data_IF_969657853254
#
_entry.id   IF_969657853254
#
_cell.length_a   1.000
_cell.length_b   1.000
_cell.length_c   1.000
_cell.angle_alpha   90.00
_cell.angle_beta   90.00
_cell.angle_gamma   90.00
#
_symmetry.space_group_name_H-M   'P 1'
#
loop_
_entity.id
_entity.type
_entity.pdbx_description
1 polymer ?
#
# COMPACT_ATOMS: atom_id res chain seq x y z
N UNK A 1 8.31 17.14 24.80
CA UNK A 1 7.14 18.09 23.84
C UNK A 1 6.17 18.06 24.05
N UNK A 2 5.32 18.91 23.39
CA UNK A 2 3.76 18.99 23.67
C UNK A 2 2.98 18.08 22.22
N UNK A 3 2.44 17.06 23.11
CA UNK A 3 2.06 15.85 22.49
C UNK A 3 0.87 15.62 21.78
N UNK A 4 0.19 16.76 21.23
CA UNK A 4 -0.73 17.20 20.18
C UNK A 4 -0.58 18.34 20.09
N UNK A 5 -1.46 18.95 18.71
CA UNK A 5 -1.56 19.97 18.79
C UNK A 5 -1.93 21.31 19.71
N UNK A 6 -0.92 22.32 19.65
CA UNK A 6 -1.45 23.30 20.29
C UNK A 6 -2.62 24.12 20.18
N UNK A 7 -3.35 24.02 19.23
CA UNK A 7 -4.89 24.65 19.30
C UNK A 7 -5.56 23.82 18.65
N UNK A 8 -6.80 22.73 19.30
CA UNK A 8 -7.40 21.93 18.67
C UNK A 8 -8.60 22.60 18.32
N UNK A 9 -8.92 22.83 16.43
CA UNK A 9 -9.93 23.96 15.64
C UNK A 9 -10.73 22.90 15.14
N UNK A 10 -11.71 23.15 15.63
CA UNK A 10 -13.40 22.48 14.55
C UNK A 10 -12.88 23.01 13.35
N UNK A 11 -13.31 21.94 12.38
CA UNK A 11 -12.87 22.71 11.14
C UNK A 11 -13.32 21.63 9.87
N UNK A 12 -12.98 21.95 8.69
CA UNK A 12 -13.58 20.94 7.71
C UNK A 12 -12.78 19.76 7.95
N UNK A 13 -13.70 18.56 7.27
CA UNK A 13 -12.82 17.17 7.75
C UNK A 13 -11.97 16.88 6.63
N UNK A 14 -10.91 17.27 7.06
CA UNK A 14 -9.19 17.21 6.13
C UNK A 14 -8.73 15.24 6.37
N UNK A 15 -8.29 15.11 5.32
CA UNK A 15 -7.46 13.75 5.48
C UNK A 15 -6.14 14.40 4.48
N UNK A 16 -5.32 13.87 5.02
CA UNK A 16 -3.90 14.23 4.37
C UNK A 16 -2.78 13.73 4.75
N UNK A 17 -3.29 11.96 5.37
CA UNK A 17 -1.98 11.22 5.89
C UNK A 17 -2.70 9.42 6.04
N UNK A 18 -2.35 9.05 5.47
CA UNK A 18 -2.16 7.37 5.36
C UNK A 18 -3.38 6.62 4.48
N UNK A 19 -4.20 7.00 4.17
CA UNK A 19 -5.04 7.02 2.98
C UNK A 19 -4.97 7.11 1.97
N UNK A 20 -4.48 6.71 0.44
CA UNK A 20 -4.06 7.04 -0.77
C UNK A 20 -5.66 7.65 -1.74
N UNK A 21 -6.98 7.53 -1.16
CA UNK A 21 -7.71 7.68 -1.68
C UNK A 21 -8.21 8.76 -1.16
N UNK A 22 -9.26 9.64 -2.22
CA UNK A 22 -10.53 10.76 -1.36
C UNK A 22 -11.93 10.30 -2.10
N UNK A 23 -12.33 10.75 -1.73
CA UNK A 23 -14.34 10.75 -1.99
C UNK A 23 -14.35 10.78 -3.86
N UNK A 24 -13.50 11.34 -4.36
CA UNK A 24 -13.35 11.41 -5.86
C UNK A 24 -12.36 11.98 -6.65
N UNK A 25 -12.05 11.55 -7.72
CA UNK A 25 -11.56 11.96 -8.88
C UNK A 25 -10.38 11.09 -8.43
N UNK A 26 -9.89 9.82 -8.30
CA UNK A 26 -8.78 8.90 -7.95
C UNK A 26 -8.27 8.69 -8.53
N UNK A 27 -8.40 9.31 -10.52
CA UNK A 27 -7.46 8.90 -11.71
C UNK A 27 -6.44 7.76 -11.12
N UNK A 28 -6.19 6.54 -11.29
CA UNK A 28 -4.98 5.98 -10.49
C UNK A 28 -4.40 4.93 -11.91
N UNK A 29 -2.97 5.84 -12.26
CA UNK A 29 -2.01 5.18 -13.28
C UNK A 29 -1.17 4.53 -12.54
N UNK A 30 -1.25 3.37 -12.44
CA UNK A 30 -0.46 2.28 -11.91
C UNK A 30 0.69 2.33 -12.44
N UNK A 31 1.01 2.71 -13.85
CA UNK A 31 2.27 2.72 -14.58
C UNK A 31 3.31 4.05 -14.09
N UNK A 32 2.94 4.91 -13.59
CA UNK A 32 2.88 6.01 -12.94
C UNK A 32 3.41 5.60 -11.66
N UNK A 33 2.79 4.96 -10.99
CA UNK A 33 2.58 4.86 -9.37
C UNK A 33 4.28 3.55 -9.38
N UNK A 34 4.33 2.60 -10.20
CA UNK A 34 5.82 1.96 -10.72
C UNK A 34 6.86 2.74 -10.56
N UNK A 35 6.90 3.76 -12.00
CA UNK A 35 7.67 4.35 -11.54
C UNK A 35 8.01 5.31 -10.28
N UNK A 36 7.32 5.98 -9.94
CA UNK A 36 7.78 6.73 -8.92
C UNK A 36 7.78 5.52 -7.60
N UNK A 37 7.79 4.92 -7.24
CA UNK A 37 8.17 3.58 -6.03
C UNK A 37 9.48 3.31 -6.43
N UNK A 38 9.83 2.85 -7.85
CA UNK A 38 11.05 2.64 -8.10
C UNK A 38 12.16 3.84 -7.81
N UNK A 39 11.91 4.80 -8.51
CA UNK A 39 12.36 5.89 -8.61
C UNK A 39 12.36 6.07 -7.27
N UNK A 40 12.14 6.00 -6.10
CA UNK A 40 12.21 6.38 -4.45
C UNK A 40 13.04 5.14 -4.24
N UNK A 41 13.02 4.20 -4.18
CA UNK A 41 13.36 2.82 -4.24
C UNK A 41 14.66 2.59 -4.63
N UNK A 42 15.29 3.47 -5.73
CA UNK A 42 16.73 3.36 -6.40
C UNK A 42 17.42 4.82 -6.03
N UNK A 43 16.93 5.62 -5.66
CA UNK A 43 17.06 7.26 -5.03
C UNK A 43 17.87 7.63 -6.60
N UNK A 44 16.97 7.57 -7.39
CA UNK A 44 17.38 7.32 -8.76
C UNK A 44 15.82 8.30 -9.66
N UNK A 45 16.43 9.15 -10.46
CA UNK A 45 15.54 9.75 -11.67
C UNK A 45 15.67 10.21 -13.14
N UNK A 46 14.31 10.32 -13.97
CA UNK A 46 14.76 10.53 -14.60
C UNK A 46 14.07 12.52 -15.00
N UNK A 47 14.36 13.38 -15.53
CA UNK A 47 14.16 15.06 -15.80
C UNK A 47 13.95 14.76 -17.23
N UNK A 48 12.77 15.50 -17.71
CA UNK A 48 12.44 16.27 -19.17
C UNK A 48 13.28 15.14 -19.70
N UNK A 49 12.56 13.82 -19.97
CA UNK A 49 13.76 12.73 -21.08
C UNK A 49 12.60 11.69 -21.03
N UNK A 50 12.00 11.88 -22.35
CA UNK A 50 11.10 10.97 -22.82
C UNK A 50 10.94 10.00 -23.27
N UNK A 51 10.47 8.90 -23.75
CA UNK A 51 10.70 7.50 -24.69
C UNK A 51 11.52 7.79 -25.96
N UNK A 52 10.78 8.85 -25.98
CA UNK A 52 10.72 9.18 -27.95
C UNK A 52 12.02 10.14 -28.18
N UNK A 53 12.36 10.79 -27.24
CA UNK A 53 13.65 11.34 -27.06
C UNK A 53 15.07 10.26 -27.02
N UNK A 54 14.40 9.25 -26.06
CA UNK A 54 15.21 8.35 -25.79
C UNK A 54 15.60 7.23 -27.00
N UNK A 55 14.49 6.75 -27.63
CA UNK A 55 14.67 6.74 -28.93
C UNK A 55 15.49 7.27 -29.94
N UNK A 56 15.51 8.12 -30.05
CA UNK A 56 16.25 8.90 -31.05
C UNK A 56 17.98 8.83 -30.55
N UNK A 57 17.79 9.27 -29.67
CA UNK A 57 19.43 9.18 -28.73
C UNK A 57 20.24 8.23 -29.30
N UNK A 58 19.18 7.12 -28.69
CA UNK A 58 19.83 5.20 -29.44
C UNK A 58 19.95 4.90 -30.89
N UNK A 59 18.59 5.69 -31.39
CA UNK A 59 19.27 5.50 -32.94
C UNK A 59 20.75 6.10 -33.47
N UNK A 60 20.64 7.20 -32.83
CA UNK A 60 22.22 8.03 -32.91
C UNK A 60 23.42 7.41 -32.46
N UNK A 61 23.28 6.70 -31.37
CA UNK A 61 24.27 5.73 -30.95
C UNK A 61 24.65 4.90 -31.58
N UNK A 62 23.21 3.84 -32.16
CA UNK A 62 23.09 2.88 -32.82
C UNK A 62 23.74 3.03 -33.91
N UNK A 63 23.75 3.77 -35.04
CA UNK A 63 23.91 3.70 -36.28
C UNK A 63 25.53 4.39 -36.22
N UNK A 64 25.80 4.79 -35.14
CA UNK A 64 27.62 4.83 -34.74
C UNK A 64 28.45 3.22 -34.90
N UNK A 65 27.62 2.66 -34.40
CA UNK A 65 28.02 1.11 -34.14
C UNK A 65 27.64 -0.28 -35.08
N UNK A 66 26.66 0.33 -35.80
CA UNK A 66 26.40 -0.51 -36.50
C UNK A 66 26.79 -0.40 -38.29
N UNK A 67 27.17 -1.69 -38.78
CA UNK A 67 27.66 -2.11 -39.85
C UNK A 67 26.63 -1.73 -41.24
N UNK A 68 25.71 -2.39 -40.89
CA UNK A 68 24.60 -1.99 -41.69
C UNK A 68 23.09 -0.72 -41.50
N UNK A 69 23.25 0.38 -41.64
CA UNK A 69 22.76 1.00 -40.86
C UNK A 69 20.57 0.96 -41.38
N UNK A 70 20.40 0.18 -42.05
CA UNK A 70 18.86 -0.36 -42.35
C UNK A 70 19.12 -1.65 -40.84
N UNK A 71 19.54 -1.63 -40.09
CA UNK A 71 19.63 -2.68 -39.38
C UNK A 71 19.00 -2.06 -38.28
N UNK A 72 19.18 -0.75 -38.00
CA UNK A 72 18.07 0.04 -37.19
C UNK A 72 16.90 -0.07 -36.75
N UNK A 73 16.04 -0.26 -38.47
CA UNK A 73 14.54 -0.15 -38.44
C UNK A 73 14.09 -1.13 -37.62
N UNK A 74 14.91 -2.94 -37.60
CA UNK A 74 14.34 -4.06 -36.96
C UNK A 74 14.52 -3.53 -35.06
N UNK A 75 15.52 -2.97 -34.70
CA UNK A 75 15.50 -2.48 -34.04
C UNK A 75 14.86 -1.71 -33.15
N UNK A 76 14.30 -0.98 -33.80
CA UNK A 76 13.08 0.15 -33.54
C UNK A 76 11.89 -0.26 -33.28
N UNK A 77 11.57 -1.62 -33.88
CA UNK A 77 9.85 -2.51 -34.34
C UNK A 77 10.47 -3.78 -32.77
N UNK A 78 11.44 -4.07 -32.55
CA UNK A 78 11.66 -4.82 -31.62
C UNK A 78 11.54 -4.02 -30.43
N UNK A 79 11.98 -2.95 -30.50
CA UNK A 79 12.14 -2.12 -28.57
C UNK A 79 11.15 -1.64 -28.86
N UNK A 80 11.06 -0.18 -29.80
CA UNK A 80 10.17 0.98 -29.31
C UNK A 80 8.67 0.87 -29.65
N UNK A 81 8.73 -0.04 -31.11
CA UNK A 81 7.30 -0.01 -31.60
C UNK A 81 6.17 -0.61 -30.87
N UNK A 82 6.64 -1.43 -29.96
CA UNK A 82 5.44 -2.09 -28.71
C UNK A 82 5.89 -1.80 -27.90
N UNK A 83 6.53 -0.88 -27.22
CA UNK A 83 7.37 -0.06 -25.89
C UNK A 83 7.80 -1.58 -25.31
N UNK A 84 8.69 -2.69 -26.27
CA UNK A 84 9.13 -3.85 -25.27
C UNK A 84 10.41 -3.68 -24.76
N UNK A 85 10.77 -1.84 -24.82
CA UNK A 85 12.06 -1.01 -23.90
C UNK A 85 11.72 -1.47 -22.59
N UNK A 86 10.31 -1.36 -22.56
CA UNK A 86 9.98 -1.53 -20.81
C UNK A 86 10.03 -2.38 -20.06
N UNK A 87 10.35 -3.81 -21.22
CA UNK A 87 10.84 -5.27 -20.27
C UNK A 87 11.90 -6.06 -20.34
N UNK A 88 13.08 -4.92 -21.05
CA UNK A 88 14.33 -5.08 -21.34
C UNK A 88 14.54 -5.21 -19.40
N UNK A 89 14.72 -4.50 -18.88
CA UNK A 89 15.43 -4.37 -17.42
C UNK A 89 14.41 -3.21 -16.82
N UNK A 90 14.23 -3.33 -15.43
CA UNK A 90 13.97 -1.99 -14.40
C UNK A 90 14.13 -1.35 -14.43
N UNK A 91 15.25 -0.47 -15.16
CA UNK A 91 15.71 0.32 -15.10
C UNK A 91 14.66 1.27 -16.02
N UNK A 92 14.22 0.56 -17.08
CA UNK A 92 13.69 1.34 -18.27
C UNK A 92 12.24 2.08 -17.87
N UNK A 93 11.25 0.95 -16.16
CA UNK A 93 10.17 1.79 -15.61
C UNK A 93 10.58 3.00 -15.10
N UNK A 94 12.07 3.76 -14.97
CA UNK A 94 12.11 4.90 -14.72
C UNK A 94 11.25 6.16 -15.29
N UNK A 95 11.49 5.64 -16.74
CA UNK A 95 10.56 6.62 -17.40
C UNK A 95 8.75 6.66 -17.40
N UNK A 96 8.39 6.05 -16.69
CA UNK A 96 6.91 6.07 -16.07
C UNK A 96 7.03 6.99 -15.42
N UNK A 97 7.66 7.89 -14.37
CA UNK A 97 7.56 8.87 -13.55
C UNK A 97 9.14 10.33 -14.15
N UNK A 98 8.18 11.47 -14.37
CA UNK A 98 9.04 12.62 -14.37
C UNK A 98 9.09 13.34 -13.32
N UNK A 99 10.14 14.17 -13.21
CA UNK A 99 10.48 15.27 -12.57
C UNK A 99 11.45 16.33 -12.91
N UNK A 100 10.83 17.32 -12.15
CA UNK A 100 11.46 18.80 -12.66
C UNK A 100 11.79 18.98 -11.10
N UNK A 101 13.43 18.88 -11.04
CA UNK A 101 13.74 19.49 -9.85
C UNK A 101 13.67 18.09 -8.87
N UNK A 102 13.40 18.65 -7.92
CA UNK A 102 12.89 17.61 -6.67
C UNK A 102 11.20 17.53 -6.91
N UNK A 103 11.18 17.91 -8.04
CA UNK A 103 9.18 17.88 -8.00
C UNK A 103 8.93 16.73 -9.28
N UNK A 104 7.59 16.11 -8.67
CA UNK A 104 7.03 15.44 -9.62
C UNK A 104 6.36 16.37 -10.75
N UNK A 105 6.59 15.77 -11.92
CA UNK A 105 6.35 16.64 -12.91
C UNK A 105 4.91 16.65 -13.78
N UNK A 106 4.33 14.94 -13.49
CA UNK A 106 3.00 14.89 -13.80
C UNK A 106 2.37 13.63 -13.22
N UNK A 107 1.48 13.08 -13.30
CA UNK A 107 0.43 12.19 -12.48
C UNK A 107 -0.69 12.96 -12.31
N UNK A 108 -1.55 12.46 -11.67
CA UNK A 108 -3.28 12.89 -10.62
C UNK A 108 -2.67 12.91 -9.23
N UNK A 109 -3.31 13.48 -9.09
CA UNK A 109 -3.03 13.65 -7.15
C UNK A 109 -2.93 12.72 -6.75
N UNK A 110 -3.61 11.34 -6.88
CA UNK A 110 -3.76 10.09 -6.33
C UNK A 110 -2.66 9.33 -6.76
N UNK A 111 -1.91 9.65 -7.81
CA UNK A 111 -0.73 8.84 -8.03
C UNK A 111 -0.19 9.22 -7.01
N UNK A 112 0.12 10.53 -6.72
CA UNK A 112 1.00 11.21 -5.73
C UNK A 112 0.65 10.36 -4.52
N UNK A 113 -0.31 10.65 -3.79
CA UNK A 113 -0.60 9.92 -2.67
C UNK A 113 -0.24 8.34 -2.67
N UNK A 114 -0.02 7.68 -3.39
CA UNK A 114 0.01 6.25 -3.63
C UNK A 114 1.91 5.91 -3.71
N UNK A 115 2.20 7.13 -4.32
CA UNK A 115 3.73 7.57 -4.75
C UNK A 115 4.32 7.91 -3.00
N UNK A 116 3.57 8.53 -2.32
CA UNK A 116 3.53 8.73 -0.62
C UNK A 116 3.52 8.01 0.20
N UNK A 117 2.75 6.73 -0.01
CA UNK A 117 2.51 5.69 0.89
C UNK A 117 3.73 5.06 0.34
N UNK A 118 3.77 4.58 -0.37
CA UNK A 118 4.97 3.65 -0.68
C UNK A 118 6.46 4.28 -0.42
N UNK A 119 6.40 5.42 -0.43
CA UNK A 119 7.95 6.23 -0.21
C UNK A 119 8.00 6.19 1.73
N UNK A 120 6.88 6.25 2.19
CA UNK A 120 7.16 6.14 3.62
C UNK A 120 7.15 4.22 4.19
N UNK A 121 5.95 3.29 3.26
CA UNK A 121 6.73 1.73 3.65
C UNK A 121 7.79 2.05 3.00
N UNK A 122 8.63 2.46 2.51
CA UNK A 122 10.30 1.95 2.17
C UNK A 122 10.77 2.85 3.49
N UNK A 123 10.49 4.36 3.81
CA UNK A 123 11.00 5.38 4.47
C UNK A 123 12.74 5.25 4.37
N UNK A 124 13.49 5.17 4.91
CA UNK A 124 15.04 5.16 5.25
C UNK A 124 15.63 3.54 4.29
N UNK A 125 14.93 2.60 4.00
CA UNK A 125 15.35 1.96 2.79
C UNK A 125 15.56 2.31 1.40
N UNK A 126 16.30 1.68 0.67
CA UNK A 126 16.89 1.64 -0.57
C UNK A 126 17.61 0.76 -1.10
N UNK A 127 17.23 0.51 -2.59
CA UNK A 127 18.01 -0.81 -3.37
C UNK A 127 18.53 -0.10 -3.93
N UNK A 128 19.96 -1.20 -3.95
CA UNK A 128 21.21 -1.25 -4.77
C UNK A 128 21.01 -0.71 -5.54
N UNK A 129 21.88 0.09 -5.98
CA UNK A 129 21.87 0.94 -8.16
C UNK A 129 23.56 0.37 -7.81
N UNK A 130 23.73 -0.29 -9.62
CA UNK A 130 22.59 -0.34 -10.78
C UNK A 130 22.03 -1.97 -10.30
N UNK A 131 20.90 -1.85 -10.74
CA UNK A 131 20.29 -3.77 -10.23
C UNK A 131 20.98 -4.27 -11.65
N UNK A 132 21.71 -5.41 -11.25
CA UNK A 132 21.88 -6.38 -12.21
C UNK A 132 21.63 -6.75 -12.57
N UNK A 133 21.36 -6.94 -14.05
CA UNK A 133 20.58 -7.55 -14.80
C UNK A 133 21.51 -8.24 -16.09
N UNK A 134 20.74 -9.42 -16.63
CA UNK A 134 21.84 -10.07 -17.48
C UNK A 134 20.91 -10.03 -19.24
N UNK A 135 21.69 -8.66 -19.31
CA UNK A 135 21.14 -8.15 -21.11
C UNK A 135 22.15 -8.25 -21.95
N UNK A 136 21.29 -8.47 -23.13
CA UNK A 136 22.23 -8.75 -24.42
C UNK A 136 23.44 -7.82 -24.58
N UNK A 137 24.30 -8.09 -25.70
CA UNK A 137 24.74 -6.65 -26.39
C UNK A 137 23.93 -5.33 -26.84
N UNK A 138 23.21 -5.61 -27.36
CA UNK A 138 22.16 -4.53 -28.16
C UNK A 138 21.56 -3.62 -26.43
N UNK A 139 21.05 -4.56 -25.49
CA UNK A 139 20.11 -4.07 -24.51
C UNK A 139 21.17 -3.77 -23.63
N UNK A 140 22.11 -3.53 -23.62
CA UNK A 140 23.44 -3.21 -22.89
C UNK A 140 23.41 -2.02 -23.04
N UNK A 141 23.81 -2.07 -24.42
CA UNK A 141 24.01 -0.30 -25.59
C UNK A 141 22.95 0.28 -25.19
N UNK A 142 21.89 -0.03 -24.86
CA UNK A 142 20.09 1.07 -24.83
C UNK A 142 20.40 1.57 -23.31
N UNK A 143 20.67 0.28 -22.44
CA UNK A 143 21.28 0.67 -21.00
C UNK A 143 21.82 1.64 -20.75
N UNK A 144 23.23 1.98 -21.43
CA UNK A 144 24.41 2.42 -20.95
C UNK A 144 23.69 4.04 -21.42
N UNK A 145 23.15 3.80 -22.30
CA UNK A 145 22.40 5.52 -23.11
C UNK A 145 21.47 6.25 -21.94
N UNK A 146 20.67 5.21 -21.59
CA UNK A 146 19.76 5.79 -20.23
C UNK A 146 20.39 5.92 -19.52
N UNK A 147 21.49 5.42 -18.57
CA UNK A 147 22.30 5.83 -17.58
C UNK A 147 22.79 7.01 -17.52
N UNK A 148 23.50 7.35 -18.66
CA UNK A 148 23.78 8.63 -18.94
C UNK A 148 23.25 10.21 -18.48
N UNK A 149 21.84 9.54 -18.52
CA UNK A 149 20.27 10.66 -18.31
C UNK A 149 20.09 10.48 -17.02
N UNK A 150 20.50 9.17 -16.09
CA UNK A 150 19.57 8.77 -14.49
C UNK A 150 20.52 9.87 -13.70
N UNK A 151 19.80 10.78 -12.72
CA UNK A 151 20.22 11.49 -11.80
C UNK A 151 19.79 10.86 -10.69
N UNK A 152 20.37 11.52 -9.51
CA UNK A 152 19.92 11.13 -8.23
C UNK A 152 18.98 11.72 -7.49
N UNK A 153 18.36 10.78 -7.18
CA UNK A 153 16.68 11.65 -6.43
C UNK A 153 17.30 12.12 -4.62
N UNK A 154 17.21 13.32 -4.20
CA UNK A 154 17.68 13.46 -3.10
C UNK A 154 16.39 12.86 -2.57
N UNK A 155 15.75 13.71 -1.15
CA UNK A 155 15.08 13.40 -0.20
C UNK A 155 13.57 12.99 -0.84
N UNK A 156 13.36 12.94 -1.87
CA UNK A 156 12.33 13.51 -3.48
C UNK A 156 11.03 13.80 -2.13
N UNK A 157 9.82 14.07 -3.42
CA UNK A 157 9.19 14.89 -3.64
C UNK A 157 7.91 14.23 -1.88
N UNK A 158 8.08 12.95 -1.05
CA UNK A 158 7.20 12.79 -0.49
C UNK A 158 6.87 13.50 0.85
N UNK A 159 5.98 13.53 1.28
CA UNK A 159 6.02 13.87 2.78
C UNK A 159 6.03 12.46 4.10
N UNK A 160 6.78 12.89 4.50
CA UNK A 160 7.34 11.74 5.58
C UNK A 160 5.96 11.57 6.88
N UNK A 161 5.79 10.72 7.28
CA UNK A 161 4.67 9.97 7.92
C UNK A 161 5.46 8.76 9.03
N UNK A 162 5.28 8.88 9.98
CA UNK A 162 5.69 7.70 11.09
C UNK A 162 4.51 6.85 10.72
N UNK A 163 5.21 5.18 10.30
CA UNK A 163 4.19 4.17 9.61
C UNK A 163 3.24 3.56 10.84
N UNK A 164 2.16 4.27 10.22
CA UNK A 164 0.43 3.04 10.94
C UNK A 164 0.67 1.99 11.52
N UNK A 165 1.46 1.08 10.26
CA UNK A 165 1.25 -0.35 10.45
C UNK A 165 2.87 -0.96 10.05
N UNK A 166 3.75 -0.48 11.14
CA UNK A 166 4.75 -0.67 11.03
C UNK A 166 5.28 -2.92 10.63
N UNK A 167 5.00 -3.03 11.27
CA UNK A 167 5.12 -4.90 10.66
C UNK A 167 4.81 -5.14 8.90
N UNK A 168 4.30 -4.19 8.12
CA UNK A 168 4.05 -4.01 7.24
C UNK A 168 5.40 -3.23 6.61
N UNK A 169 6.04 -2.29 6.69
CA UNK A 169 7.05 -1.37 6.80
C UNK A 169 8.37 -2.73 6.39
N UNK A 170 8.21 -3.24 7.36
CA UNK A 170 8.83 -4.39 7.09
C UNK A 170 9.22 -5.37 6.22
N UNK A 171 7.89 -5.87 6.24
CA UNK A 171 7.16 -6.95 4.95
C UNK A 171 7.70 -6.08 3.60
N UNK A 172 7.18 -4.67 3.04
CA UNK A 172 7.57 -4.58 1.96
C UNK A 172 9.38 -3.90 1.93
N UNK A 173 9.97 -4.05 2.77
CA UNK A 173 11.32 -3.46 2.39
C UNK A 173 11.69 -4.90 2.04
N UNK A 174 11.61 -6.01 2.71
CA UNK A 174 12.33 -7.47 2.94
C UNK A 174 11.65 -7.89 1.24
N UNK A 175 10.66 -7.69 1.16
CA UNK A 175 9.89 -8.15 -0.39
C UNK A 175 10.44 -7.39 -1.43
N UNK A 176 10.58 -5.89 -1.31
CA UNK A 176 11.35 -5.25 -2.43
C UNK A 176 13.08 -5.52 -2.22
N UNK A 177 13.75 -6.16 -1.44
CA UNK A 177 14.88 -6.45 -1.57
C UNK A 177 14.87 -7.77 -2.24
N UNK A 178 14.27 -8.75 -1.87
CA UNK A 178 13.50 -10.18 -2.57
C UNK A 178 13.88 -9.71 -4.24
N UNK A 179 12.76 -8.68 -4.81
CA UNK A 179 12.52 -8.79 -5.97
C UNK A 179 14.12 -8.01 -6.71
N UNK A 180 14.47 -6.97 -5.89
CA UNK A 180 15.63 -6.54 -6.86
C UNK A 180 16.63 -7.70 -6.80
N UNK A 181 17.00 -8.72 -6.25
CA UNK A 181 17.64 -10.02 -6.09
C UNK A 181 17.48 -10.78 -7.69
N UNK A 182 16.61 -10.46 -8.06
CA UNK A 182 15.61 -11.23 -9.40
C UNK A 182 14.99 -9.85 -10.29
N UNK A 183 15.64 -9.44 -11.04
CA UNK A 183 15.60 -7.98 -11.85
C UNK A 183 14.57 -8.61 -12.96
N UNK A 184 13.93 -9.71 -13.56
CA UNK A 184 13.32 -10.09 -14.67
C UNK A 184 11.91 -10.37 -13.94
N UNK A 185 11.52 -10.67 -13.22
CA UNK A 185 11.05 -10.91 -11.88
C UNK A 185 10.23 -9.76 -11.26
N UNK A 186 11.18 -9.11 -10.53
CA UNK A 186 10.88 -7.08 -10.19
C UNK A 186 10.35 -6.63 -11.39
N UNK A 187 10.68 -6.90 -12.69
CA UNK A 187 10.10 -6.08 -13.66
C UNK A 187 8.83 -6.54 -14.33
N UNK A 188 8.58 -7.66 -13.79
CA UNK A 188 7.12 -8.23 -14.10
C UNK A 188 6.18 -7.94 -13.17
N UNK A 189 6.15 -7.77 -11.63
CA UNK A 189 5.79 -8.34 -10.19
C UNK A 189 5.91 -6.98 -9.57
N UNK A 190 6.61 -5.99 -10.25
CA UNK A 190 6.91 -4.68 -9.23
C UNK A 190 5.19 -4.34 -9.03
N UNK A 191 4.65 -3.89 -9.66
CA UNK A 191 3.28 -2.98 -10.24
C UNK A 191 2.31 -4.11 -9.00
N UNK A 192 2.28 -5.57 -9.89
CA UNK A 192 1.34 -6.38 -8.91
C UNK A 192 1.42 -6.28 -7.46
N UNK A 193 2.91 -6.47 -7.05
CA UNK A 193 3.58 -6.14 -5.66
C UNK A 193 3.02 -4.85 -4.92
N UNK A 194 2.95 -3.56 -5.44
CA UNK A 194 2.26 -2.51 -5.28
C UNK A 194 1.42 -2.27 -4.99
N UNK A 195 -0.01 -3.09 -6.29
CA UNK A 195 -1.42 -3.25 -5.63
C UNK A 195 -2.10 -4.05 -4.48
N UNK A 196 -1.15 -4.83 -4.44
CA UNK A 196 -1.14 -6.36 -3.44
C UNK A 196 -0.89 -4.95 -1.82
N UNK A 197 0.25 -4.56 -1.48
CA UNK A 197 0.55 -3.64 -0.54
C UNK A 197 -0.64 -2.76 -0.29
N UNK A 198 -1.33 -1.96 -1.36
CA UNK A 198 -1.66 -0.58 -1.41
C UNK A 198 -3.71 -1.11 -1.04
N UNK A 199 -3.78 -2.49 -1.44
CA UNK A 199 -4.66 -3.48 -1.07
C UNK A 199 -4.79 -3.59 1.19
N UNK A 200 -3.43 -4.39 1.07
CA UNK A 200 -3.16 -4.67 2.55
C UNK A 200 -2.86 -3.96 3.35
N UNK A 201 -2.03 -2.60 3.01
CA UNK A 201 -2.17 -1.31 3.57
C UNK A 201 -3.65 -0.31 4.03
N UNK A 202 -4.28 -0.85 3.14
CA UNK A 202 -5.69 0.04 3.54
C UNK A 202 -6.87 -0.83 4.38
N UNK A 203 -6.93 -2.30 3.83
CA UNK A 203 -7.62 -3.60 4.62
C UNK A 203 -7.02 -3.37 6.22
N UNK A 204 -5.72 -3.48 6.30
CA UNK A 204 -5.14 -4.19 7.87
C UNK A 204 -5.54 -2.70 8.81
N UNK A 205 -5.22 -1.36 7.70
CA UNK A 205 -5.61 0.06 8.57
C UNK A 205 -7.20 0.33 8.95
N UNK A 206 -8.03 0.02 8.50
CA UNK A 206 -9.67 -0.31 8.50
C UNK A 206 -9.71 -1.20 9.83
N UNK A 207 -8.87 -2.35 9.91
CA UNK A 207 -8.98 -2.79 10.98
C UNK A 207 -8.03 -2.81 11.95
N UNK A 208 -7.72 -2.12 12.03
CA UNK A 208 -6.73 -1.69 13.48
C UNK A 208 -7.41 -0.35 14.11
N UNK A 209 -7.96 0.63 13.15
CA UNK A 209 -8.41 1.84 13.87
C UNK A 209 -8.57 1.63 15.45
N UNK A 210 -9.88 0.30 15.51
CA UNK A 210 -10.30 0.49 16.97
C UNK A 210 -9.17 0.07 17.94
N UNK A 211 -8.29 -0.42 17.67
CA UNK A 211 -7.31 -1.29 18.63
C UNK A 211 -6.18 0.24 19.05
N UNK A 212 -6.12 1.10 18.95
CA UNK A 212 -4.91 2.15 19.18
C UNK A 212 -4.87 1.99 21.03
N UNK A 213 -5.51 2.00 21.36
CA UNK A 213 -5.16 1.77 23.05
C UNK A 213 -4.17 0.38 23.00
N UNK A 214 -3.57 -0.69 22.50
CA UNK A 214 -3.37 -1.78 22.32
C UNK A 214 -1.53 -1.60 21.82
N UNK A 215 -1.45 -0.12 21.85
CA UNK A 215 -0.05 -0.09 21.32
C UNK A 215 -0.06 0.07 19.93
N UNK A 216 1.35 -0.54 19.06
CA UNK A 216 1.89 -0.85 18.15
C UNK A 216 0.65 -1.83 17.07
N UNK A 217 0.34 -1.69 16.14
CA UNK A 217 -0.47 -2.24 15.68
C UNK A 217 0.14 -3.74 15.01
N UNK A 218 -0.88 -5.37 14.89
CA UNK A 218 -0.10 -6.12 14.72
C UNK A 218 -1.31 -6.74 13.37
N UNK A 219 -0.90 -7.55 12.52
CA UNK A 219 -1.89 -8.24 11.76
C UNK A 219 -3.40 -8.72 12.01
N UNK A 220 -4.22 -8.42 11.48
CA UNK A 220 -5.97 -8.77 11.86
C UNK A 220 -6.21 -10.01 11.19
N UNK A 221 -7.20 -10.83 11.48
CA UNK A 221 -7.59 -11.61 10.61
C UNK A 221 -8.60 -10.81 9.36
N UNK A 222 -8.27 -11.28 7.97
CA UNK A 222 -8.84 -10.66 6.96
C UNK A 222 -9.24 -12.25 5.98
N UNK A 223 -9.95 -12.46 6.10
CA UNK A 223 -10.20 -14.21 5.36
C UNK A 223 -10.75 -13.84 3.86
N UNK A 224 -10.02 -14.54 3.31
CA UNK A 224 -9.82 -14.93 1.80
C UNK A 224 -10.29 -16.49 0.80
N UNK A 225 -10.99 -16.34 0.01
CA UNK A 225 -11.21 -17.38 -0.48
C UNK A 225 -10.08 -17.71 -2.04
N UNK A 226 -9.86 -19.01 -2.83
CA UNK A 226 -9.31 -19.17 -3.88
C UNK A 226 -10.21 -18.49 -5.00
N UNK A 227 -9.48 -18.32 -6.00
CA UNK A 227 -10.36 -18.24 -6.94
C UNK A 227 -11.44 -19.02 -7.87
N UNK A 228 -10.73 -20.60 -7.70
CA UNK A 228 -10.69 -21.83 -8.01
C UNK A 228 -12.44 -22.32 -7.16
N UNK A 229 -12.29 -21.93 -5.48
CA UNK A 229 -12.89 -22.18 -4.78
C UNK A 229 -14.72 -22.07 -5.11
N UNK A 230 -15.96 -22.65 -4.64
CA UNK A 230 -16.97 -22.23 -4.23
C UNK A 230 -17.19 -21.34 -3.09
N UNK A 231 -17.36 -20.49 -3.08
CA UNK A 231 -17.96 -19.47 -1.98
C UNK A 231 -19.31 -20.22 -1.43
N UNK A 232 -18.92 -20.36 0.36
CA UNK A 232 -20.67 -21.19 0.76
C UNK A 232 -20.55 -20.19 2.02
N UNK A 233 -21.97 -20.53 2.60
CA UNK A 233 -22.41 -19.87 3.19
C UNK A 233 -21.97 -20.46 4.36
N UNK A 234 -21.80 -21.62 4.64
CA UNK A 234 -21.27 -22.47 6.02
C UNK A 234 -20.12 -21.62 6.22
N UNK A 235 -18.92 -21.31 5.47
CA UNK A 235 -17.57 -20.78 5.79
C UNK A 235 -17.52 -19.76 6.77
N UNK A 236 -17.91 -20.12 8.44
CA UNK A 236 -18.13 -18.62 9.38
C UNK A 236 -16.47 -17.90 9.27
N UNK A 237 -15.46 -18.31 9.12
CA UNK A 237 -14.66 -17.41 9.21
C UNK A 237 -14.43 -16.10 8.03
N UNK A 238 -15.07 -16.59 6.64
CA UNK A 238 -15.09 -16.08 5.56
C UNK A 238 -16.29 -14.87 5.53
N UNK A 239 -17.47 -15.05 6.35
CA UNK A 239 -18.12 -14.45 6.54
C UNK A 239 -18.39 -13.49 8.04
N UNK A 240 -17.41 -13.65 8.48
CA UNK A 240 -17.77 -12.68 9.96
C UNK A 240 -15.96 -12.33 9.77
N UNK A 241 -14.94 -12.64 9.26
CA UNK A 241 -14.30 -11.83 9.23
C UNK A 241 -13.62 -12.10 7.45
N UNK A 242 -14.41 -11.93 6.44
CA UNK A 242 -14.08 -11.63 5.16
C UNK A 242 -14.35 -10.22 4.74
N UNK A 243 -14.99 -10.03 3.56
CA UNK A 243 -15.26 -8.49 3.01
C UNK A 243 -16.41 -8.13 3.96
N UNK A 244 -17.44 -8.28 4.70
CA UNK A 244 -17.79 -7.69 5.41
C UNK A 244 -17.82 -6.91 6.62
N UNK A 245 -16.29 -8.02 7.40
CA UNK A 245 -15.71 -6.69 8.26
C UNK A 245 -14.74 -5.88 7.65
N UNK A 246 -14.48 -5.96 6.90
CA UNK A 246 -13.97 -5.14 5.95
C UNK A 246 -14.68 -4.37 5.51
N UNK A 247 -15.49 -4.12 5.11
CA UNK A 247 -16.90 -3.14 4.92
C UNK A 247 -17.10 -2.22 5.59
N UNK A 248 -17.39 -3.05 6.60
CA UNK A 248 -17.69 -2.46 7.62
C UNK A 248 -16.41 -1.14 8.76
N UNK A 249 -15.86 -2.43 8.65
CA UNK A 249 -14.75 -1.14 9.28
C UNK A 249 -13.59 -0.07 8.58
N UNK A 250 -14.28 -0.26 7.23
CA UNK A 250 -13.86 0.91 6.37
C UNK A 250 -14.49 2.11 6.54
N UNK A 251 -15.96 1.98 7.03
CA UNK A 251 -16.75 3.39 7.30
C UNK A 251 -16.08 3.95 8.44
N UNK A 252 -15.18 3.51 9.11
CA UNK A 252 -14.32 4.78 9.76
C UNK A 252 -13.09 4.88 9.36
N UNK A 253 -12.56 4.56 8.22
CA UNK A 253 -11.43 5.17 7.82
C UNK A 253 -11.39 7.12 7.66
N UNK A 254 -12.11 7.18 6.96
CA UNK A 254 -11.81 8.74 6.89
C UNK A 254 -12.53 9.64 8.08
N UNK A 255 -13.34 9.15 8.54
CA UNK A 255 -14.02 9.30 10.13
C UNK A 255 -12.74 9.75 11.21
N UNK A 256 -12.27 8.70 11.41
CA UNK A 256 -11.38 8.64 12.60
C UNK A 256 -10.11 9.08 12.02
N UNK A 257 -9.60 8.58 10.46
CA UNK A 257 -8.36 10.22 10.38
C UNK A 257 -8.17 10.75 10.34
N UNK A 258 -9.96 12.01 9.88
CA UNK A 258 -9.77 13.28 9.79
C UNK A 258 -9.52 13.53 11.43
N UNK A 259 -10.58 13.07 12.53
CA UNK A 259 -10.36 13.16 13.93
C UNK A 259 -8.58 13.42 14.01
N UNK A 260 -7.46 12.07 13.92
CA UNK A 260 -6.31 12.07 13.56
C UNK A 260 -5.50 13.32 13.59
N UNK A 261 -6.18 14.10 12.82
CA UNK A 261 -5.66 15.64 11.42
C UNK A 261 -5.42 16.43 12.47
N UNK A 262 -6.47 16.51 13.04
CA UNK A 262 -6.71 17.67 14.45
C UNK A 262 -5.84 17.60 15.63
N UNK A 263 -5.62 16.72 15.82
CA UNK A 263 -4.42 15.78 17.33
C UNK A 263 -2.92 16.03 16.55
N UNK A 264 -3.10 16.02 15.11
CA UNK A 264 -0.99 15.79 14.54
C UNK A 264 -0.44 17.41 14.89
N UNK A 265 0.64 17.41 15.39
CA UNK A 265 1.66 18.86 15.39
C UNK A 265 2.17 19.18 14.08
N UNK A 266 1.98 20.73 14.43
CA UNK A 266 2.38 21.10 12.90
C UNK A 266 3.92 21.45 12.75
N UNK A 267 4.82 21.32 11.27
CA UNK A 267 5.37 20.65 11.02
C UNK A 267 6.83 19.44 11.68
N UNK A 268 5.81 18.62 12.32
CA UNK A 268 6.08 17.58 12.50
C UNK A 268 6.00 16.26 11.80
N UNK A 269 6.83 15.03 11.79
CA UNK A 269 6.14 14.09 10.91
C UNK A 269 4.47 13.50 11.80
N UNK A 270 3.93 13.21 10.59
CA UNK A 270 2.38 12.79 10.97
C UNK A 270 2.53 11.56 11.84
N UNK A 271 1.90 11.83 13.31
CA UNK A 271 2.05 10.23 14.02
C UNK A 271 0.81 9.95 13.94
N UNK A 272 0.76 7.98 13.86
CA UNK A 272 -0.73 7.14 14.36
C UNK A 272 -1.44 7.54 15.30
N UNK A 273 -2.24 7.11 15.29
CA UNK A 273 -3.44 7.45 16.31
C UNK A 273 -3.35 6.49 18.00
N UNK A 274 -2.69 5.70 17.29
CA UNK A 274 -1.72 4.55 18.91
C UNK A 274 -0.72 5.12 19.71
N UNK A 275 0.40 6.19 18.18
CA UNK A 275 1.15 6.74 18.93
C UNK A 275 0.96 8.27 19.83
N UNK A 276 0.26 8.59 19.06
CA UNK A 276 -0.80 9.97 19.23
C UNK A 276 -0.83 9.90 21.05
N UNK A 277 -1.63 8.82 21.16
CA UNK A 277 -2.56 8.14 22.69
C UNK A 277 -1.55 7.73 23.66
N UNK A 278 -0.14 7.06 23.07
CA UNK A 278 0.96 6.61 24.10
C UNK A 278 1.61 8.36 24.67
N UNK A 279 2.17 8.63 23.09
CA UNK A 279 2.36 10.27 23.89
C UNK A 279 2.03 10.95 25.00
N UNK A 280 0.53 11.24 24.90
CA UNK A 280 -0.18 11.48 25.54
C UNK A 280 -0.18 11.52 27.47
N UNK A 281 -0.28 10.08 27.00
CA UNK A 281 0.26 8.79 28.32
C UNK A 281 0.84 9.06 29.23
N UNK A 282 2.34 9.42 28.57
CA UNK A 282 3.72 9.35 28.88
C UNK A 282 4.26 11.04 28.88
N UNK A 283 3.17 12.21 28.79
CA UNK A 283 3.63 13.60 28.87
C UNK A 283 3.95 13.77 30.63
N UNK A 284 4.40 14.47 30.47
CA UNK A 284 5.51 14.87 32.05
C UNK A 284 5.06 15.99 32.12
N UNK A 285 4.15 17.31 31.25
CA UNK A 285 3.33 18.51 31.89
C UNK A 285 2.16 18.64 32.79
N UNK A 286 1.82 19.62 33.10
CA UNK A 286 1.07 19.63 34.48
C UNK A 286 -0.23 18.68 33.60
N UNK A 287 -0.88 18.20 35.04
CA UNK A 287 -2.05 16.96 34.98
C UNK A 287 -3.21 17.54 34.59
N UNK A 288 -3.80 16.60 33.67
CA UNK A 288 -5.04 16.58 32.92
C UNK A 288 -5.09 17.73 32.09
N UNK A 289 -3.88 18.96 31.80
CA UNK A 289 -4.12 19.60 30.33
C UNK A 289 -4.25 18.94 29.21
N UNK A 290 -3.80 18.00 28.72
CA UNK A 290 -4.46 17.51 27.65
C UNK A 290 -5.59 16.51 27.40
N UNK A 291 -6.61 16.59 28.50
CA UNK A 291 -7.23 15.50 28.85
C UNK A 291 -8.47 16.87 28.71
N UNK A 292 -8.29 18.36 29.11
CA UNK A 292 -9.18 18.84 29.37
C UNK A 292 -8.94 19.69 27.77
N UNK A 293 -7.96 19.79 27.28
CA UNK A 293 -7.69 20.44 25.91
C UNK A 293 -9.03 19.45 24.42
N UNK A 294 -8.73 17.93 25.07
CA UNK A 294 -9.23 17.48 24.05
C UNK A 294 -11.16 17.31 24.85
N UNK A 295 -11.20 17.53 25.66
CA UNK A 295 -12.60 17.60 26.31
C UNK A 295 -12.90 18.72 25.86
N UNK A 296 -12.50 20.19 25.72
CA UNK A 296 -12.96 21.21 25.70
C UNK A 296 -13.30 21.18 23.88
N UNK A 297 -11.79 20.58 23.11
CA UNK A 297 -12.31 20.42 21.63
C UNK A 297 -13.62 19.06 20.96
N UNK A 298 -13.96 18.76 22.11
CA UNK A 298 -14.96 17.73 22.16
C UNK A 298 -16.17 18.25 22.25
N UNK A 299 -15.98 18.97 23.82
CA UNK A 299 -17.66 19.99 23.77
C UNK A 299 -18.31 21.11 22.85
N UNK A 300 -16.87 21.48 22.29
CA UNK A 300 -17.13 22.44 21.30
C UNK A 300 -17.33 21.86 19.50
N UNK A 301 -17.16 20.68 19.43
CA UNK A 301 -17.63 19.32 18.60
C UNK A 301 -18.86 19.33 18.27
N UNK A 302 -19.12 18.95 19.61
CA UNK A 302 -20.79 18.61 19.66
C UNK A 302 -21.72 19.53 19.24
N UNK A 303 -21.49 21.05 19.55
CA UNK A 303 -21.91 22.02 20.23
C UNK A 303 -22.68 22.28 18.79
N UNK A 304 -24.42 22.91 19.12
CA UNK A 304 -25.03 23.42 17.91
C UNK A 304 -24.74 24.17 16.78
N UNK A 305 -23.73 24.83 17.00
CA UNK A 305 -23.26 25.69 15.85
C UNK A 305 -22.29 24.89 15.36
N UNK A 306 -21.60 23.73 15.47
CA UNK A 306 -20.25 23.04 14.61
C UNK A 306 -21.15 21.85 14.23
N UNK A 307 -21.35 20.88 14.82
CA UNK A 307 -22.13 19.71 14.40
C UNK A 307 -23.49 19.40 14.93
N UNK A 308 -24.15 19.99 15.66
CA UNK A 308 -25.42 19.28 16.74
C UNK A 308 -26.03 18.19 16.78
N UNK A 309 -24.67 17.32 17.61
CA UNK A 309 -24.66 15.94 17.99
C UNK A 309 -24.95 15.76 19.27
N UNK A 310 -25.63 15.14 19.63
CA UNK A 310 -25.96 14.56 20.79
C UNK A 310 -25.29 14.70 22.37
N UNK A 311 -25.49 15.89 23.29
CA UNK A 311 -24.41 16.59 24.34
C UNK A 311 -23.82 15.32 25.51
N UNK A 312 -22.95 15.11 25.61
CA UNK A 312 -22.07 14.29 26.12
C UNK A 312 -21.26 14.86 27.62
N UNK A 313 -20.90 14.31 28.68
CA UNK A 313 -20.36 14.88 29.83
C UNK A 313 -18.89 14.57 29.24
N UNK A 314 -17.60 15.25 30.37
CA UNK A 314 -16.43 15.56 30.15
C UNK A 314 -15.95 14.37 30.27
N UNK A 315 -15.06 13.94 29.34
CA UNK A 315 -14.40 12.37 30.18
C UNK A 315 -13.54 12.46 31.38
N UNK A 316 -13.38 12.01 31.95
CA UNK A 316 -12.58 11.90 33.49
C UNK A 316 -11.01 11.45 33.39
N UNK A 317 -10.73 10.41 32.17
CA UNK A 317 -9.43 10.10 31.46
C UNK A 317 -9.23 10.26 30.08
N UNK A 318 -7.70 10.15 29.79
CA UNK A 318 -7.36 10.01 28.40
C UNK A 318 -8.07 9.22 27.38
N UNK A 319 -8.34 8.11 28.18
CA UNK A 319 -8.57 6.86 27.35
C UNK A 319 -10.06 7.09 27.17
N UNK A 320 -11.51 7.49 28.01
CA UNK A 320 -12.31 7.78 27.79
C UNK A 320 -12.67 9.12 26.79
N UNK A 321 -11.60 10.23 27.02
CA UNK A 321 -11.56 11.23 25.72
C UNK A 321 -11.27 10.90 24.83
N UNK A 322 -10.05 9.68 24.57
CA UNK A 322 -10.42 9.46 22.54
C UNK A 322 -11.50 8.91 22.38
N UNK A 323 -11.70 8.09 23.05
CA UNK A 323 -13.13 7.21 22.51
C UNK A 323 -14.21 8.18 22.28
N UNK A 324 -14.55 9.54 22.96
CA UNK A 324 -15.36 9.94 23.13
C UNK A 324 -14.98 10.57 21.79
N UNK A 325 -13.98 11.50 21.30
CA UNK A 325 -13.36 11.75 20.20
C UNK A 325 -13.77 10.97 19.03
N UNK A 326 -13.14 9.64 18.92
CA UNK A 326 -13.52 8.98 17.71
C UNK A 326 -15.22 8.40 17.89
N UNK A 327 -15.78 8.14 19.20
CA UNK A 327 -17.49 8.12 18.74
C UNK A 327 -18.19 9.10 17.60
N UNK A 328 -17.77 10.43 17.87
CA UNK A 328 -18.45 11.82 18.04
C UNK A 328 -17.90 12.10 16.39
N UNK A 329 -16.55 11.63 16.19
CA UNK A 329 -16.26 11.85 15.09
C UNK A 329 -16.78 10.91 13.81
N UNK A 330 -17.26 9.96 14.09
CA UNK A 330 -17.89 8.61 13.18
C UNK A 330 -19.53 9.68 12.75
N UNK A 331 -19.84 9.74 14.26
CA UNK A 331 -21.60 10.10 14.37
C UNK A 331 -21.68 10.97 13.84
N UNK A 332 -20.97 12.03 13.26
CA UNK A 332 -21.23 13.19 12.68
C UNK A 332 -21.87 13.02 11.20
N UNK A 333 -21.16 11.58 10.68
CA UNK A 333 -21.36 10.92 9.18
C UNK A 333 -22.70 9.97 9.23
N UNK A 334 -23.13 10.02 10.38
CA UNK A 334 -24.57 9.06 10.48
C UNK A 334 -25.78 9.56 10.29
N UNK A 335 -25.73 10.81 10.14
CA UNK A 335 -26.93 11.29 10.60
C UNK A 335 -27.72 11.51 8.85
N UNK A 336 -28.20 11.22 8.40
CA UNK A 336 -29.36 10.63 6.77
C UNK A 336 -29.39 12.47 6.44
N UNK A 337 -29.61 13.09 7.40
CA UNK A 337 -30.56 14.88 7.20
C UNK A 337 -29.08 15.77 6.49
N UNK A 338 -27.80 14.98 6.42
CA UNK A 338 -26.54 15.88 6.02
C UNK A 338 -26.30 15.32 5.19
N UNK A 339 -25.43 15.81 4.18
CA UNK A 339 -24.41 15.71 3.17
C UNK A 339 -23.38 14.57 3.12
N UNK A 340 -22.94 14.60 4.34
CA UNK A 340 -21.62 14.30 5.26
C UNK A 340 -21.60 12.85 5.16
N UNK A 341 -22.95 11.84 5.38
CA UNK A 341 -22.93 10.46 5.32
C UNK A 341 -22.69 10.39 3.94
N UNK A 342 -22.97 11.05 2.82
CA UNK A 342 -22.65 10.90 1.33
C UNK A 342 -21.23 11.02 0.97
N UNK A 343 -20.75 12.15 1.44
CA UNK A 343 -18.86 12.16 1.52
C UNK A 343 -18.83 10.54 2.61
N UNK A 344 -18.74 10.49 3.34
CA UNK A 344 -18.16 8.94 3.73
C UNK A 344 -18.43 7.72 2.69
N UNK A 345 -19.40 7.61 2.33
CA UNK A 345 -19.95 6.44 1.70
C UNK A 345 -19.13 6.83 0.00
N UNK A 346 -18.58 8.07 -0.39
CA UNK A 346 -18.11 8.22 -1.24
C UNK A 346 -16.79 7.40 -1.18
N UNK A 347 -15.89 7.95 -0.15
CA UNK A 347 -14.50 7.43 0.18
C UNK A 347 -14.46 5.43 0.37
N UNK A 348 -15.48 5.51 0.61
CA UNK A 348 -15.40 3.60 0.69
C UNK A 348 -15.74 3.56 -0.75
N UNK A 349 -16.45 3.73 -1.37
CA UNK A 349 -17.03 3.51 -3.19
C UNK A 349 -15.91 3.88 -3.40
N UNK A 350 -14.91 5.14 -3.56
CA UNK A 350 -13.81 5.21 -3.97
C UNK A 350 -12.23 4.01 -4.41
N UNK A 351 -12.83 4.14 -2.66
CA UNK A 351 -11.64 2.88 -1.50
C UNK A 351 -11.66 1.66 -2.56
N UNK A 352 -13.26 1.04 -2.69
CA UNK A 352 -13.57 -0.27 -3.29
C UNK A 352 -12.98 -0.26 -4.81
N UNK A 353 -13.30 0.56 -5.58
CA UNK A 353 -13.10 0.94 -7.07
C UNK A 353 -11.75 0.83 -7.37
N UNK A 354 -10.81 1.52 -6.38
CA UNK A 354 -9.51 2.16 -7.33
C UNK A 354 -8.35 0.84 -6.73
N UNK A 355 -9.19 0.50 -5.43
CA UNK A 355 -7.69 -0.33 -4.63
C UNK A 355 -8.09 -1.65 -4.69
N UNK A 356 -9.39 -1.76 -4.40
CA UNK A 356 -9.94 -3.16 -3.76
C UNK A 356 -10.37 -4.20 -4.99
N UNK A 357 -10.87 -3.51 -5.67
CA UNK A 357 -11.78 -4.00 -7.14
C UNK A 357 -11.05 -5.76 -7.72
N UNK A 358 -9.74 -5.22 -7.44
CA UNK A 358 -9.58 -6.58 -7.78
C UNK A 358 -9.30 -8.00 -6.76
N UNK A 359 -9.63 -7.60 -5.86
CA UNK A 359 -9.51 -8.56 -4.48
C UNK A 359 -11.30 -8.84 -4.54
N UNK A 360 -11.75 -7.79 -4.84
CA UNK A 360 -13.43 -8.15 -4.20
C UNK A 360 -13.90 -8.99 -5.54
N UNK A 361 -15.11 -9.91 -5.28
CA UNK A 361 -16.03 -10.68 -6.03
C UNK A 361 -17.34 -10.80 -5.66
N UNK A 362 -18.85 -10.96 -6.42
CA UNK A 362 -19.91 -11.30 -5.90
C UNK A 362 -19.66 -12.68 -6.69
N UNK A 363 -20.25 -13.12 -5.49
CA UNK A 363 -20.25 -15.11 -5.44
C UNK A 363 -22.01 -15.55 -5.09
N UNK A 364 -22.54 -14.93 -6.21
CA UNK A 364 -24.17 -15.41 -5.99
C UNK A 364 -24.54 -14.92 -4.64
N UNK A 365 -25.47 -16.27 -4.20
CA UNK A 365 -26.38 -15.89 -2.85
C UNK A 365 -25.57 -15.76 -1.71
N UNK A 366 -23.84 -16.02 -1.76
CA UNK A 366 -22.74 -15.71 -1.03
C UNK A 366 -22.38 -13.65 -0.29
N UNK A 367 -22.67 -13.23 -1.90
CA UNK A 367 -22.80 -11.86 -1.88
C UNK A 367 -21.05 -11.38 -2.34
N UNK A 368 -20.56 -10.26 -1.99
CA UNK A 368 -19.39 -9.89 -2.07
C UNK A 368 -18.20 -10.61 -1.10
N UNK A 369 -17.37 -10.98 -1.95
CA UNK A 369 -16.22 -12.30 -0.83
C UNK A 369 -14.66 -11.60 -1.33
N UNK A 370 -13.67 -12.00 -0.68
CA UNK A 370 -12.56 -11.54 -0.89
C UNK A 370 -12.07 -12.71 -1.58
N UNK A 371 -10.97 -12.47 -2.53
CA UNK A 371 -10.79 -13.49 -3.38
C UNK A 371 -8.98 -13.39 -3.67
N UNK A 372 -8.01 -14.20 -3.41
CA UNK A 372 -6.69 -14.28 -4.19
C UNK A 372 -6.80 -15.37 -5.42
N UNK A 373 -6.59 -14.70 -6.40
CA UNK A 373 -6.48 -15.76 -7.99
C UNK A 373 -4.95 -16.10 -8.23
N UNK A 374 -4.46 -17.25 -8.91
CA UNK A 374 -3.56 -17.90 -9.15
C UNK A 374 -2.63 -17.25 -8.87
N UNK A 375 -2.12 -16.10 -10.29
CA UNK A 375 -1.40 -14.95 -10.22
C UNK A 375 -0.90 -14.42 -8.83
N UNK A 376 -1.76 -13.74 -7.96
CA UNK A 376 -1.61 -13.08 -6.64
C UNK A 376 -1.16 -14.45 -6.13
N UNK A 377 -1.71 -15.51 -5.79
CA UNK A 377 -1.61 -16.61 -5.00
C UNK A 377 0.25 -16.93 -5.36
N UNK A 378 0.46 -16.66 -6.48
CA UNK A 378 2.13 -17.35 -6.53
C UNK A 378 2.91 -15.71 -6.06
N UNK A 379 2.22 -14.56 -6.90
CA UNK A 379 3.34 -13.33 -6.06
C UNK A 379 3.53 -13.72 -4.62
N UNK A 380 1.89 -13.57 -3.85
CA UNK A 380 2.56 -14.25 -2.20
C UNK A 380 3.01 -15.33 -1.83
N UNK A 381 3.20 -16.11 -2.17
CA UNK A 381 3.88 -17.03 -2.11
C UNK A 381 5.25 -16.86 -2.56
N UNK A 382 5.88 -17.14 -3.30
CA UNK A 382 7.11 -15.89 -3.87
C UNK A 382 8.15 -14.89 -2.89
N UNK A 383 6.72 -14.15 -2.55
CA UNK A 383 7.22 -12.90 -1.30
C UNK A 383 7.40 -13.36 -0.25
N UNK A 384 6.55 -14.49 0.21
CA UNK A 384 6.80 -15.18 1.29
C UNK A 384 7.68 -15.85 1.92
N UNK A 385 8.08 -16.65 0.64
CA UNK A 385 9.58 -17.54 0.59
C UNK A 385 10.49 -16.54 0.67
N UNK A 386 10.67 -15.90 -0.41
CA UNK A 386 11.75 -14.75 -0.07
C UNK A 386 13.38 -15.09 -0.53
N UNK A 387 14.10 -15.11 0.29
CA UNK A 387 15.28 -15.56 -0.04
C UNK A 387 15.45 -17.28 0.26
N UNK A 388 14.50 -17.68 1.13
CA UNK A 388 14.58 -18.81 1.13
C UNK A 388 14.28 -19.90 0.06
N UNK A 389 15.06 -21.35 -0.18
CA UNK A 389 14.68 -22.47 -0.76
C UNK A 389 13.01 -22.88 -0.83
N UNK A 390 12.68 -22.78 0.52
CA UNK A 390 11.92 -23.35 0.67
C UNK A 390 10.91 -23.39 2.14
N UNK A 391 9.35 -22.87 2.62
CA UNK A 391 8.65 -22.94 4.01
C UNK A 391 8.32 -23.87 3.57
N UNK A 392 7.78 -24.53 5.23
CA UNK A 392 6.56 -25.62 5.49
C UNK A 392 5.10 -24.63 5.03
N UNK A 393 4.32 -25.34 4.83
CA UNK A 393 2.89 -24.86 4.35
C UNK A 393 2.47 -24.05 5.79
N UNK A 394 2.86 -24.24 7.24
CA UNK A 394 2.01 -23.46 8.39
C UNK A 394 3.46 -22.24 8.51
N UNK A 395 3.83 -21.77 8.10
CA UNK A 395 5.29 -21.03 8.07
C UNK A 395 4.79 -20.20 6.90
N UNK A 396 4.13 -20.68 5.79
CA UNK A 396 3.78 -19.46 4.24
C UNK A 396 3.03 -19.01 4.76
N UNK A 397 1.59 -19.65 5.41
CA UNK A 397 0.72 -19.19 6.10
C UNK A 397 0.38 -17.78 6.94
N UNK A 398 1.87 -18.23 7.71
CA UNK A 398 1.82 -17.38 8.63
C UNK A 398 2.07 -15.94 8.13
N UNK A 399 3.32 -16.30 7.13
CA UNK A 399 3.76 -15.32 6.38
C UNK A 399 2.99 -14.41 5.43
N UNK A 400 1.47 -15.27 4.54
CA UNK A 400 0.02 -14.45 4.35
C UNK A 400 0.07 -13.38 5.39
N UNK A 401 -0.21 -14.44 6.50
CA UNK A 401 -1.10 -13.55 7.57
C UNK A 401 -0.47 -12.55 8.23
N UNK A 402 1.03 -12.15 8.25
CA UNK A 402 1.88 -10.76 8.48
C UNK A 402 1.41 -9.90 7.39
N UNK A 403 1.35 -10.46 6.07
CA UNK A 403 0.61 -9.24 4.75
C UNK A 403 -0.70 -9.13 5.11
N UNK A 404 -1.63 -9.48 5.76
CA UNK A 404 -2.97 -9.37 5.85
C UNK A 404 -3.76 -10.49 5.48
N UNK A 405 -3.06 -11.29 4.52
CA UNK A 405 -3.83 -12.53 3.98
C UNK A 405 -4.28 -13.62 4.46
N UNK A 406 -5.60 -13.94 5.28
CA UNK A 406 -5.69 -15.15 6.10
C UNK A 406 -6.63 -16.05 5.18
N UNK A 407 -6.01 -17.43 5.58
CA UNK A 407 -6.86 -18.67 5.25
C UNK A 407 -7.71 -19.28 5.95
N UNK A 408 -8.86 -19.73 5.71
CA UNK A 408 -9.40 -20.64 6.56
C UNK A 408 -8.86 -22.48 6.29
N UNK A 409 -9.15 -23.50 6.72
CA UNK A 409 -8.62 -24.95 7.07
C UNK A 409 -9.22 -25.27 5.46
N UNK A 410 -10.20 -24.66 4.88
CA UNK A 410 -10.34 -25.21 3.66
C UNK A 410 -10.02 -24.91 2.34
N UNK A 411 -9.60 -22.98 2.46
CA UNK A 411 -8.58 -22.51 1.57
C UNK A 411 -7.05 -22.96 1.77
N UNK A 412 -6.82 -23.21 3.20
CA UNK A 412 -5.41 -24.22 2.89
C UNK A 412 -5.32 -25.49 2.58
N UNK A 413 -6.56 -26.10 2.21
CA UNK A 413 -6.07 -27.37 1.65
C UNK A 413 -6.81 -26.96 0.37
N UNK A 414 -7.09 -26.59 -0.09
CA UNK A 414 -7.38 -26.15 -1.63
C UNK A 414 -5.71 -25.53 -2.12
N UNK A 415 -5.25 -24.65 -1.27
CA UNK A 415 -3.51 -24.49 -1.38
C UNK A 415 -3.11 -25.48 -1.71
N UNK A 416 -3.22 -26.15 -1.26
CA UNK A 416 -1.84 -27.58 -0.92
C UNK A 416 -2.61 -28.40 -2.27
N UNK A 417 -3.46 -28.46 -2.65
CA UNK A 417 -3.87 -28.72 -4.19
C UNK A 417 -3.89 -28.39 -5.25
N UNK A 418 -3.96 -26.66 -5.05
CA UNK A 418 -2.85 -25.53 -5.90
C UNK A 418 -1.29 -25.96 -6.38
N UNK A 419 -0.83 -25.99 -5.42
CA UNK A 419 0.62 -26.03 -5.06
C UNK A 419 1.31 -27.32 -6.01
N UNK A 420 0.71 -28.44 -5.42
CA UNK A 420 0.37 -29.84 -5.90
C UNK A 420 0.37 -29.68 -7.06
N UNK A 421 -0.70 -29.16 -8.07
CA UNK A 421 -0.83 -28.86 -9.57
C UNK A 421 0.10 -28.15 -10.18
N UNK A 422 0.81 -26.99 -9.58
CA UNK A 422 1.65 -26.56 -10.31
C UNK A 422 3.27 -26.87 -10.04
N UNK A 423 3.12 -28.17 -9.16
CA UNK A 423 4.67 -28.91 -8.92
C UNK A 423 6.22 -28.18 -8.02
N UNK A 424 5.38 -26.95 -7.00
CA UNK A 424 6.18 -26.74 -6.27
C UNK A 424 6.32 -27.31 -4.96
N UNK A 425 5.48 -28.56 -4.76
CA UNK A 425 5.75 -29.47 -3.42
C UNK A 425 6.53 -29.88 -3.31
N UNK A 426 7.35 -30.42 -2.54
CA UNK A 426 7.91 -31.23 -1.63
C UNK A 426 6.89 -31.74 -0.55
N UNK A 427 6.95 -33.11 -0.11
CA UNK A 427 6.32 -34.11 0.76
C UNK A 427 7.64 -34.87 1.37
N UNK A 428 8.02 -34.43 2.15
CA UNK A 428 9.14 -35.51 3.24
C UNK A 428 8.58 -36.40 3.99
N UNK A 429 9.57 -37.25 3.90
CA UNK A 429 8.81 -39.02 4.40
C UNK A 429 9.04 -39.02 5.83
N UNK A 430 10.25 -38.34 6.37
CA UNK A 430 10.66 -38.08 7.58
C UNK A 430 9.25 -37.73 8.53
N UNK A 431 8.76 -36.93 8.18
CA UNK A 431 7.53 -36.31 9.27
C UNK A 431 6.01 -36.73 9.01
N UNK A 432 5.97 -37.77 8.09
CA UNK A 432 4.35 -38.21 7.33
C UNK A 432 3.26 -37.60 7.26
N UNK A 433 3.44 -36.40 7.02
CA UNK A 433 2.31 -35.24 6.37
C UNK A 433 2.90 -33.91 6.04
N UNK A 434 4.29 -33.35 6.22
CA UNK A 434 4.86 -32.22 6.22
C UNK A 434 4.93 -32.06 4.68
N UNK A 435 3.92 -30.34 4.80
CA UNK A 435 4.05 -30.39 2.78
C UNK A 435 5.36 -29.11 3.22
N UNK A 436 5.92 -29.00 2.33
CA UNK A 436 7.22 -27.70 2.15
C UNK A 436 6.51 -27.11 0.64
N UNK A 437 6.56 -26.01 0.60
CA UNK A 437 6.69 -24.87 -0.65
C UNK A 437 7.29 -24.49 -0.84
N UNK A 438 7.75 -24.33 -2.58
CA UNK A 438 9.28 -23.95 -3.19
C UNK A 438 8.29 -22.47 -3.96
N UNK A 439 9.24 -21.66 -3.86
CA UNK A 439 9.36 -20.27 -4.73
C UNK A 439 9.38 -20.85 -6.25
N UNK A 440 8.41 -19.98 -6.99
CA UNK A 440 8.39 -20.76 -8.59
C UNK A 440 9.51 -19.43 -9.60
N UNK A 441 10.71 -19.08 -8.78
CA UNK A 441 11.24 -18.10 -9.74
C UNK A 441 13.00 -17.89 -9.90
#
# INVERSE_FOLDING_TARGET
MYPIATELKVGNNQLDSYLPVRNKNNDISWQFVTGLALSYALKRKIEAYDPDQFREDCKTHMQELLDEPAFWSVLERMYFSSQDIFRVSPLFLLFHAQFVGEKISAGSTADKRLGTLFANLMGDFSLRYPIQDRLNFIEQQMLNKLNEKIKLLGKGPFAEEQPYLPYMVTCFQSDLAFLAEHPQYLLQELTNTLRLYAFSWCAQLALNLDNWQDGEPQSKSLFFILDSEKASSEREKVKRYGYKLFASQSEKLFPILSALEVLQVKGEKKRPLWQVYQDCLNYSGPPNQVLDEINDYIQKFISKEERDLPARDRATNLESAFKQLLSVAVEQFQDKKTNRADINKNYIKELENQICTDFIQVRGRAGKVLVLNQDRLLLLTNLTVGKNDKLRLHELLRGFEQRGFYLDNQSAQTLVAFYERMGNVDRMSDSGDAVYVRKTV
#
